data_IF_081489615626
#
_entry.id   IF_081489615626
#
_cell.length_a   1.000
_cell.length_b   1.000
_cell.length_c   1.000
_cell.angle_alpha   90.00
_cell.angle_beta   90.00
_cell.angle_gamma   90.00
#
_symmetry.space_group_name_H-M   'P 1'
#
loop_
_entity.id
_entity.type
_entity.pdbx_description
1 polymer ?
#
# COMPACT_ATOMS: atom_id res chain seq x y z
N UNK A 1 0.82 7.90 -21.36
CA UNK A 1 0.06 6.82 -21.03
C UNK A 1 -0.04 5.47 -19.98
N UNK A 2 0.80 5.94 -19.53
CA UNK A 2 1.21 4.59 -18.36
C UNK A 2 0.18 5.28 -17.08
N UNK A 3 -0.73 4.65 -17.33
CA UNK A 3 -2.26 5.12 -16.13
C UNK A 3 -2.36 3.68 -15.74
N UNK A 4 -2.86 3.32 -14.76
CA UNK A 4 -3.42 2.09 -14.20
C UNK A 4 -2.41 0.42 -14.10
N UNK A 5 -1.12 0.52 -14.02
CA UNK A 5 -1.20 -0.75 -13.08
C UNK A 5 -1.24 -0.20 -11.05
N UNK A 6 -2.24 -1.13 -10.69
CA UNK A 6 -3.22 -1.11 -9.74
C UNK A 6 -1.61 -1.19 -8.81
N UNK A 7 -0.32 -1.80 -8.27
CA UNK A 7 -0.07 -2.04 -7.43
C UNK A 7 1.05 -1.46 -7.39
N UNK A 8 1.22 -0.12 -7.58
CA UNK A 8 2.04 1.00 -7.71
C UNK A 8 1.33 2.09 -6.51
N UNK A 9 2.56 2.00 -5.38
CA UNK A 9 1.93 2.79 -4.23
C UNK A 9 2.81 4.17 -5.03
N UNK A 10 2.00 5.75 -5.17
CA UNK A 10 2.85 6.46 -6.02
C UNK A 10 2.62 7.64 -4.80
N UNK A 11 3.82 8.09 -4.17
CA UNK A 11 4.07 9.39 -3.33
C UNK A 11 3.63 10.40 -4.21
N UNK A 12 2.50 11.43 -4.47
CA UNK A 12 2.56 11.99 -5.23
C UNK A 12 2.71 13.99 -5.04
N UNK A 13 3.31 13.88 -3.32
CA UNK A 13 3.68 15.19 -2.76
C UNK A 13 4.65 15.07 -1.80
N UNK A 14 4.24 15.23 -0.44
CA UNK A 14 4.86 15.22 0.94
C UNK A 14 4.21 13.51 1.68
N UNK A 15 3.82 12.68 1.06
CA UNK A 15 3.43 11.16 2.12
C UNK A 15 4.58 10.76 2.60
N UNK A 16 4.44 10.74 3.98
CA UNK A 16 5.46 10.60 4.77
C UNK A 16 5.31 8.34 4.76
N UNK A 17 6.34 7.69 5.32
CA UNK A 17 6.36 6.64 5.25
C UNK A 17 5.01 5.90 5.95
N UNK A 18 4.29 6.35 7.07
CA UNK A 18 3.58 6.07 7.64
C UNK A 18 2.01 6.30 7.10
N UNK A 19 2.15 7.27 6.10
CA UNK A 19 0.82 7.80 5.02
C UNK A 19 0.74 6.62 3.87
N UNK A 20 1.97 6.03 3.34
CA UNK A 20 2.50 4.79 2.24
C UNK A 20 1.62 3.42 2.95
N UNK A 21 2.25 3.26 4.44
CA UNK A 21 2.13 2.22 5.31
C UNK A 21 0.47 1.79 5.43
N UNK A 22 -0.09 2.93 5.86
CA UNK A 22 -1.64 3.14 6.13
C UNK A 22 -2.15 3.01 4.68
N UNK A 23 -1.88 3.07 3.57
CA UNK A 23 -2.33 3.26 2.42
C UNK A 23 -2.46 1.94 2.22
N UNK A 24 -1.62 0.87 1.97
CA UNK A 24 -1.33 -0.38 1.82
C UNK A 24 -1.90 -1.50 2.65
N UNK A 25 -1.99 -0.85 3.57
CA UNK A 25 -3.16 -1.71 4.86
C UNK A 25 -4.55 -1.53 4.04
N UNK A 26 -5.13 -0.61 4.21
CA UNK A 26 -6.47 0.00 4.07
C UNK A 26 -6.49 -0.64 2.11
N UNK A 27 -5.57 -0.92 1.42
CA UNK A 27 -5.44 -1.81 0.29
C UNK A 27 -6.02 -3.39 0.61
N UNK A 28 -5.21 -3.98 1.28
CA UNK A 28 -4.84 -5.50 1.92
C UNK A 28 -6.47 -5.28 2.36
N UNK A 29 -6.91 -4.66 3.18
CA UNK A 29 -7.93 -4.92 4.41
C UNK A 29 -9.06 -4.63 2.76
N UNK A 30 -9.65 -4.24 2.39
CA UNK A 30 -9.99 -3.71 1.39
C UNK A 30 -10.27 -4.98 0.28
N UNK A 31 -9.39 -5.31 -0.18
CA UNK A 31 -9.15 -6.82 -1.00
C UNK A 31 -9.41 -7.79 -0.53
N UNK A 32 -9.12 -8.17 0.78
CA UNK A 32 -9.61 -9.21 1.65
C UNK A 32 -10.94 -9.33 1.65
N UNK A 33 -11.43 -8.11 2.43
CA UNK A 33 -13.62 -7.97 2.15
C UNK A 33 -13.77 -8.50 1.06
N UNK A 34 -13.38 -7.94 -0.02
CA UNK A 34 -14.41 -7.50 -1.18
C UNK A 34 -13.98 -9.31 -2.30
N UNK A 35 -12.92 -9.46 -2.10
CA UNK A 35 -11.99 -10.67 -2.88
C UNK A 35 -12.39 -12.31 -2.24
N UNK A 36 -11.85 -12.00 -0.93
CA UNK A 36 -10.98 -13.15 0.30
C UNK A 36 -9.96 -13.29 0.06
N UNK A 37 -9.27 -12.47 -1.10
CA UNK A 37 -7.81 -12.74 -0.93
C UNK A 37 -7.19 -11.81 -0.11
N UNK A 38 -6.10 -12.77 0.60
CA UNK A 38 -5.12 -11.70 1.44
C UNK A 38 -3.88 -11.66 0.42
N UNK A 39 -3.75 -10.11 0.19
CA UNK A 39 -2.56 -9.97 0.11
C UNK A 39 -1.25 -9.52 1.12
N UNK A 40 0.27 -10.05 0.69
CA UNK A 40 1.21 -9.79 1.50
C UNK A 40 2.02 -8.52 0.49
N UNK A 41 2.41 -8.11 1.77
CA UNK A 41 3.73 -6.65 1.11
C UNK A 41 4.86 -7.81 0.37
N UNK A 42 4.96 -7.33 -0.23
CA UNK A 42 6.23 -8.10 -1.40
C UNK A 42 7.54 -6.78 -1.38
N UNK A 43 7.55 -5.64 -1.09
CA UNK A 43 8.32 -4.47 -0.11
C UNK A 43 8.91 -4.93 1.37
N UNK A 44 9.90 -4.76 1.46
CA UNK A 44 10.85 -4.46 2.93
C UNK A 44 10.14 -3.30 3.60
N UNK A 45 10.05 -2.98 4.72
CA UNK A 45 9.46 -1.61 5.70
C UNK A 45 10.83 -1.94 6.26
N UNK A 46 11.69 -0.94 6.63
CA UNK A 46 12.77 -0.66 7.72
C UNK A 46 12.39 0.76 8.42
N UNK A 47 12.61 0.44 9.08
CA UNK A 47 12.50 1.72 10.49
C UNK A 47 11.94 1.19 11.71
N UNK A 48 12.00 2.28 12.43
CA UNK A 48 11.16 1.63 14.11
C UNK A 48 9.75 2.87 13.71
N UNK A 49 8.61 1.75 13.88
CA UNK A 49 7.19 2.68 14.61
C UNK A 49 7.22 3.53 15.40
N UNK A 50 7.43 4.68 15.06
CA UNK A 50 7.04 5.35 16.32
C UNK A 50 5.83 6.45 16.64
#
# INVERSE_FOLDING_TARGET
LFRSHCNFLINTGTATAKNIEELGEQVIKKVFETSGVKLDWEIKRIGEVS
#
